data_IF_877432474574
#
_entry.id   IF_877432474574
#
_cell.length_a   1.000
_cell.length_b   1.000
_cell.length_c   1.000
_cell.angle_alpha   90.00
_cell.angle_beta   90.00
_cell.angle_gamma   90.00
#
_symmetry.space_group_name_H-M   'P 1'
#
loop_
_entity.id
_entity.type
_entity.pdbx_description
1 polymer ?
#
# COMPACT_ATOMS: atom_id res chain seq x y z
N UNK A 1 -12.24 16.57 8.56
CA UNK A 1 -11.58 15.05 8.55
C UNK A 1 -10.51 15.53 9.65
N UNK A 2 -10.96 14.46 10.35
CA UNK A 2 -9.49 14.52 11.71
C UNK A 2 -8.18 13.50 11.65
N UNK A 3 -8.04 12.62 10.40
CA UNK A 3 -6.96 12.31 9.91
C UNK A 3 -7.01 12.09 8.64
N UNK A 4 -5.13 12.91 7.57
CA UNK A 4 -4.99 12.56 6.16
C UNK A 4 -4.56 11.54 6.01
N UNK A 5 -5.17 10.94 4.65
CA UNK A 5 -4.60 9.73 4.47
C UNK A 5 -3.35 10.02 3.37
N UNK A 6 -2.27 9.18 3.78
CA UNK A 6 -1.00 9.40 3.04
C UNK A 6 -0.51 7.78 3.02
N UNK A 7 0.62 7.59 2.47
CA UNK A 7 1.60 6.47 2.57
C UNK A 7 2.46 6.53 2.82
N UNK A 8 3.23 5.50 3.85
CA UNK A 8 4.26 6.19 4.42
C UNK A 8 5.80 5.34 3.74
N UNK A 9 6.50 5.81 3.77
CA UNK A 9 7.97 4.84 2.85
C UNK A 9 8.38 4.01 4.17
N UNK A 10 8.21 2.66 4.10
CA UNK A 10 9.15 2.21 4.66
C UNK A 10 10.35 1.87 5.01
N UNK A 11 10.92 2.23 3.46
CA UNK A 11 12.12 1.71 3.34
C UNK A 11 12.99 3.37 4.32
N UNK A 12 12.59 4.54 4.64
CA UNK A 12 13.19 5.32 5.12
C UNK A 12 13.51 4.96 6.57
N UNK A 13 12.92 4.11 7.57
CA UNK A 13 13.48 3.46 8.68
C UNK A 13 13.09 2.49 9.21
N UNK A 14 12.95 1.60 10.24
CA UNK A 14 12.58 0.77 10.76
C UNK A 14 11.19 0.92 11.35
N UNK A 15 9.90 0.14 11.23
CA UNK A 15 8.85 0.40 12.42
C UNK A 15 9.18 -0.20 13.67
N UNK A 16 8.99 0.17 14.98
CA UNK A 16 9.11 -0.73 16.32
C UNK A 16 7.69 -0.87 16.71
N UNK A 17 7.80 -2.10 17.07
CA UNK A 17 6.25 -3.16 17.14
C UNK A 17 5.90 -3.31 18.80
N UNK A 18 5.66 -2.94 19.40
CA UNK A 18 5.71 -3.47 20.88
C UNK A 18 3.99 -4.10 21.37
N UNK A 19 4.17 -4.94 21.99
CA UNK A 19 2.95 -5.79 22.18
C UNK A 19 3.11 -7.31 22.56
N UNK A 20 2.02 -8.12 22.82
CA UNK A 20 2.05 -9.38 22.99
C UNK A 20 1.12 -10.13 22.34
N UNK A 21 1.19 -11.30 22.31
CA UNK A 21 0.32 -12.37 21.98
C UNK A 21 -0.23 -12.22 20.57
N UNK A 22 -1.56 -12.22 20.02
CA UNK A 22 -1.88 -12.59 18.54
C UNK A 22 -2.02 -11.60 18.44
N UNK A 23 -2.47 -10.26 18.70
CA UNK A 23 -2.44 -8.91 18.41
C UNK A 23 -1.46 -7.94 18.01
N UNK A 24 0.06 -8.75 18.65
CA UNK A 24 1.28 -8.35 18.29
C UNK A 24 1.37 -9.04 16.77
N UNK A 25 1.56 -10.52 16.66
CA UNK A 25 1.37 -11.30 15.60
C UNK A 25 0.35 -10.75 14.49
N UNK A 26 -0.75 -10.34 14.39
CA UNK A 26 -1.23 -10.03 13.40
C UNK A 26 -0.79 -8.71 13.17
N UNK A 27 -0.27 -7.63 13.43
CA UNK A 27 0.45 -6.53 13.40
C UNK A 27 1.69 -6.77 12.73
N UNK A 28 2.40 -7.64 13.25
CA UNK A 28 3.92 -8.04 12.34
C UNK A 28 3.58 -8.57 10.93
N UNK A 29 2.53 -9.52 10.73
CA UNK A 29 1.97 -10.26 9.43
C UNK A 29 2.00 -9.24 8.18
N UNK A 30 0.72 -8.38 9.08
CA UNK A 30 0.64 -7.03 7.84
C UNK A 30 1.80 -6.16 7.36
N UNK A 31 2.55 -5.37 8.54
CA UNK A 31 3.82 -4.90 8.64
C UNK A 31 4.94 -5.71 7.81
N UNK A 32 5.35 -6.96 7.94
CA UNK A 32 5.86 -7.27 7.03
C UNK A 32 5.67 -7.94 5.94
N UNK A 33 5.02 -7.97 5.69
CA UNK A 33 4.16 -8.55 3.97
C UNK A 33 4.32 -7.03 3.41
N UNK A 34 3.73 -5.49 3.82
CA UNK A 34 3.97 -4.44 3.59
C UNK A 34 5.48 -4.13 2.90
N UNK A 35 6.48 -4.93 3.59
CA UNK A 35 8.00 -5.04 3.20
C UNK A 35 8.97 -4.29 4.42
N UNK A 36 8.03 -3.72 5.98
CA UNK A 36 8.75 -3.37 6.94
C UNK A 36 10.15 -3.83 7.09
N UNK A 37 10.86 -2.98 7.67
CA UNK A 37 12.05 -3.62 8.48
C UNK A 37 11.43 -3.46 9.90
N UNK A 38 11.00 -4.59 10.80
CA UNK A 38 10.24 -4.41 12.23
C UNK A 38 11.42 -4.51 13.11
N UNK A 39 11.38 -3.77 14.41
CA UNK A 39 11.97 -3.96 15.62
C UNK A 39 10.83 -4.35 16.72
N UNK A 40 11.41 -5.45 17.28
CA UNK A 40 9.94 -5.78 17.78
C UNK A 40 10.26 -6.24 19.44
N UNK A 41 9.43 -5.49 20.01
CA UNK A 41 9.72 -5.90 21.29
C UNK A 41 8.43 -6.56 22.23
N UNK A 42 8.74 -7.48 22.09
CA UNK A 42 7.96 -8.90 22.67
C UNK A 42 7.39 -8.97 24.43
N UNK A 43 6.82 -8.10 24.86
CA UNK A 43 6.59 -7.74 26.87
C UNK A 43 6.02 -8.98 27.11
N UNK A 44 5.80 -10.00 26.29
CA UNK A 44 4.86 -11.46 27.41
C UNK A 44 6.47 -12.19 27.19
N UNK A 45 7.50 -11.62 26.39
CA UNK A 45 8.72 -12.67 26.62
C UNK A 45 8.73 -14.07 25.56
N UNK A 46 7.56 -14.21 24.69
CA UNK A 46 7.25 -14.62 23.66
C UNK A 46 8.24 -14.12 22.27
N UNK A 47 9.28 -15.36 22.03
CA UNK A 47 9.66 -15.10 20.42
C UNK A 47 9.52 -16.10 19.09
N UNK A 48 8.55 -16.56 19.53
CA UNK A 48 7.92 -17.08 18.32
C UNK A 48 6.75 -16.19 17.93
N UNK A 49 7.21 -15.10 16.87
CA UNK A 49 6.33 -14.55 16.06
C UNK A 49 5.41 -15.22 15.34
N UNK A 50 5.22 -16.33 14.73
CA UNK A 50 4.90 -17.05 13.60
C UNK A 50 4.31 -16.40 12.84
N UNK A 51 5.90 -15.86 11.68
CA UNK A 51 5.96 -15.67 10.78
C UNK A 51 6.83 -15.94 9.74
N UNK A 52 6.82 -16.25 8.44
CA UNK A 52 7.37 -16.83 7.30
C UNK A 52 8.71 -16.59 7.76
N UNK A 53 9.73 -17.19 6.88
CA UNK A 53 10.74 -17.09 6.99
C UNK A 53 11.61 -16.21 6.32
N UNK A 54 10.70 -15.87 5.15
CA UNK A 54 11.28 -15.06 4.33
C UNK A 54 10.45 -13.23 5.22
N UNK A 55 9.65 -12.99 5.99
CA UNK A 55 9.24 -12.25 6.84
C UNK A 55 10.43 -12.18 8.05
N UNK A 56 10.71 -13.26 8.71
CA UNK A 56 11.70 -13.03 10.01
C UNK A 56 12.61 -12.82 9.61
N UNK A 57 12.88 -12.66 8.47
CA UNK A 57 14.45 -12.07 7.59
C UNK A 57 14.20 -10.74 7.95
N UNK A 58 13.62 -9.72 7.98
CA UNK A 58 13.00 -8.23 8.48
C UNK A 58 12.90 -7.79 9.63
N UNK A 59 12.89 -9.04 11.15
CA UNK A 59 12.34 -9.03 11.92
C UNK A 59 13.57 -8.88 13.26
N UNK A 60 13.73 -7.87 13.53
CA UNK A 60 14.96 -8.06 15.38
C UNK A 60 14.26 -7.65 16.13
N UNK A 61 14.71 -8.87 17.01
CA UNK A 61 14.01 -9.10 18.09
C UNK A 61 14.88 -8.40 19.25
N UNK A 62 14.31 -7.17 19.66
CA UNK A 62 14.70 -6.25 20.32
C UNK A 62 14.55 -6.95 22.01
N UNK A 63 15.52 -6.50 22.69
CA UNK A 63 15.24 -6.92 24.31
C UNK A 63 15.81 -5.73 24.96
N UNK A 64 15.36 -5.75 26.47
CA UNK A 64 14.83 -4.48 27.54
C UNK A 64 13.73 -3.78 27.44
N UNK A 65 13.60 -2.73 28.14
CA UNK A 65 12.94 -2.25 28.13
C UNK A 65 12.30 -1.30 27.20
N UNK A 66 10.92 -1.24 26.11
CA UNK A 66 10.91 -0.30 25.01
C UNK A 66 10.95 1.12 25.47
N UNK A 67 10.59 0.88 26.56
CA UNK A 67 10.27 2.67 27.30
C UNK A 67 11.88 3.55 27.28
N UNK A 68 12.83 2.94 27.20
CA UNK A 68 14.21 3.29 27.39
C UNK A 68 15.33 2.95 26.05
N UNK A 69 14.17 2.12 25.00
CA UNK A 69 15.34 1.58 23.62
C UNK A 69 15.34 2.96 22.92
N UNK A 70 16.70 3.23 22.21
CA UNK A 70 16.98 3.83 21.00
C UNK A 70 15.97 4.18 20.19
N UNK A 71 15.34 5.21 19.64
CA UNK A 71 14.36 5.46 18.71
C UNK A 71 14.56 6.03 17.51
N UNK A 72 16.27 6.08 17.33
CA UNK A 72 17.01 7.03 16.51
C UNK A 72 16.60 6.13 15.08
N UNK A 73 16.13 7.23 13.88
CA UNK A 73 15.57 6.75 12.84
C UNK A 73 14.42 6.10 12.48
N UNK A 74 13.36 5.43 13.46
CA UNK A 74 12.70 5.12 13.58
C UNK A 74 11.50 6.12 12.93
N UNK A 75 10.69 5.67 12.02
CA UNK A 75 9.82 6.21 11.28
C UNK A 75 8.05 5.90 11.89
N UNK A 76 8.00 4.97 12.37
CA UNK A 76 6.62 4.41 13.38
C UNK A 76 6.72 3.81 14.70
N UNK A 77 5.84 3.84 15.19
CA UNK A 77 5.54 3.12 16.66
C UNK A 77 4.08 2.34 16.23
N UNK A 78 4.43 0.91 16.74
CA UNK A 78 2.63 0.19 16.72
C UNK A 78 3.21 -0.75 17.91
N UNK A 79 1.96 0.05 19.05
CA UNK A 79 1.61 -0.92 20.43
C UNK A 79 0.38 -2.00 20.02
N UNK A 80 0.30 -2.97 20.01
CA UNK A 80 -0.47 -4.31 20.19
C UNK A 80 -0.75 -5.35 20.95
N UNK A 81 -1.95 -4.71 21.61
CA UNK A 81 -1.40 -5.65 22.91
C UNK A 81 -0.43 -5.13 24.07
N UNK A 82 -0.15 -4.12 24.10
CA UNK A 82 1.00 -3.41 24.66
C UNK A 82 0.08 -2.91 26.10
N UNK A 83 -0.91 -2.58 26.46
CA UNK A 83 -1.48 -2.15 27.56
C UNK A 83 -0.55 -0.78 28.09
N UNK A 84 -0.93 -0.57 29.34
CA UNK A 84 -0.05 0.58 29.92
C UNK A 84 1.47 1.28 29.22
N UNK A 85 2.42 -0.22 28.45
CA UNK A 85 3.56 0.30 28.07
C UNK A 85 2.97 0.77 26.74
N UNK A 86 1.80 0.48 26.17
CA UNK A 86 1.71 1.22 24.67
C UNK A 86 1.38 2.61 25.08
N UNK A 87 0.75 3.01 26.24
CA UNK A 87 -0.01 4.40 26.67
C UNK A 87 1.31 5.41 26.76
N UNK A 88 2.69 4.59 27.91
CA UNK A 88 3.69 5.41 28.18
C UNK A 88 4.11 5.84 26.68
N UNK A 89 4.25 4.49 26.08
CA UNK A 89 5.27 4.74 24.59
C UNK A 89 4.47 6.21 23.40
N UNK A 90 3.23 5.77 23.59
CA UNK A 90 2.95 7.08 23.01
C UNK A 90 2.90 8.62 23.41
N UNK A 91 3.03 8.87 24.60
CA UNK A 91 3.70 9.89 25.43
C UNK A 91 5.10 10.13 24.76
N UNK A 92 6.03 9.47 25.11
CA UNK A 92 6.94 9.28 24.41
C UNK A 92 7.06 9.75 23.12
N UNK A 93 6.45 8.84 22.07
CA UNK A 93 6.48 9.02 21.09
C UNK A 93 6.01 10.23 20.67
N UNK A 94 5.33 10.70 20.86
CA UNK A 94 4.60 12.07 20.89
C UNK A 94 5.49 13.67 21.05
N UNK A 95 6.29 12.98 22.00
CA UNK A 95 7.10 13.86 22.71
C UNK A 95 8.21 13.76 21.53
N UNK A 96 8.46 13.06 20.97
CA UNK A 96 9.07 12.94 19.90
C UNK A 96 9.14 13.50 18.35
N UNK A 97 7.95 13.51 18.34
CA UNK A 97 7.33 13.58 17.15
C UNK A 97 6.95 12.47 16.10
N UNK A 98 7.50 11.28 17.25
CA UNK A 98 6.90 9.88 15.70
C UNK A 98 5.83 9.27 15.54
N UNK A 99 4.99 8.96 14.29
CA UNK A 99 4.07 9.01 14.63
C UNK A 99 3.62 7.56 15.50
N UNK A 100 2.78 7.33 16.07
CA UNK A 100 2.29 6.10 17.24
C UNK A 100 1.06 5.78 16.69
N UNK A 101 0.58 4.64 16.89
CA UNK A 101 -0.19 3.79 16.49
C UNK A 101 -0.94 2.70 17.99
N UNK A 102 -1.46 3.12 19.08
CA UNK A 102 -2.02 2.10 19.93
C UNK A 102 -3.47 1.32 19.51
N UNK A 103 -3.16 0.28 19.63
CA UNK A 103 -4.84 -0.64 19.02
C UNK A 103 -5.86 -0.49 19.83
N UNK A 104 -6.59 0.04 19.22
CA UNK A 104 -7.94 0.15 19.67
C UNK A 104 -7.74 1.51 20.88
N UNK A 105 -7.09 2.12 20.83
CA UNK A 105 -7.05 3.47 21.44
C UNK A 105 -6.72 4.98 20.72
N UNK A 106 -7.78 5.22 20.51
CA UNK A 106 -7.79 6.41 19.19
C UNK A 106 -6.73 7.97 19.96
N UNK A 107 -7.44 7.73 21.75
CA UNK A 107 -6.42 9.34 22.16
C UNK A 107 -5.04 8.91 22.14
N UNK A 108 -4.48 7.59 22.43
CA UNK A 108 -2.87 7.26 22.20
C UNK A 108 -2.63 7.40 20.76
N UNK A 109 -3.08 7.43 19.69
CA UNK A 109 -2.78 7.36 18.69
C UNK A 109 -2.76 8.74 17.75
N UNK A 110 -1.73 8.81 16.90
CA UNK A 110 -1.37 9.91 15.90
C UNK A 110 -1.44 9.85 14.42
N UNK A 111 -2.02 8.43 14.13
CA UNK A 111 -2.09 7.55 13.00
C UNK A 111 -3.32 6.41 13.60
N UNK A 112 -3.59 5.99 12.25
CA UNK A 112 -5.02 4.97 12.31
C UNK A 112 -4.67 3.72 11.00
N UNK A 113 -4.90 2.41 11.61
CA UNK A 113 -4.68 1.85 10.11
C UNK A 113 -5.79 1.54 9.77
N UNK A 114 -5.86 1.93 8.33
CA UNK A 114 -7.08 1.86 7.20
C UNK A 114 -7.46 0.20 7.28
N UNK A 115 -8.37 -0.23 6.56
CA UNK A 115 -8.89 -1.05 5.33
C UNK A 115 -8.16 -1.10 4.16
N UNK A 116 -7.50 -2.09 3.95
CA UNK A 116 -6.60 -2.06 2.96
C UNK A 116 -6.79 -3.22 1.60
N UNK A 117 -7.11 -2.40 0.30
CA UNK A 117 -7.25 -3.49 -0.64
C UNK A 117 -5.94 -3.35 -1.32
N UNK A 118 -4.61 -4.50 -1.60
CA UNK A 118 -3.84 -4.36 -2.10
C UNK A 118 -4.24 -5.34 -3.41
N UNK A 119 -3.36 -4.63 -4.36
CA UNK A 119 -3.44 -4.79 -5.91
C UNK A 119 -1.91 -4.82 -6.24
N UNK A 120 -0.95 -4.82 -5.48
CA UNK A 120 0.71 -4.55 -5.83
C UNK A 120 0.53 -2.92 -6.05
N UNK A 121 1.18 -2.52 -7.23
CA UNK A 121 1.36 -0.93 -7.04
C UNK A 121 -0.06 -0.24 -7.37
N UNK A 122 -1.14 -1.14 -7.00
CA UNK A 122 -2.33 -0.03 -6.70
C UNK A 122 -3.03 -0.67 -5.48
N UNK A 123 -2.74 0.30 -4.75
CA UNK A 123 -3.71 0.59 -2.94
C UNK A 123 -4.27 1.52 -3.12
N UNK A 124 -5.33 0.83 -2.41
CA UNK A 124 -6.76 1.45 -1.42
C UNK A 124 -6.63 1.56 -0.05
N UNK A 125 -6.85 2.49 0.03
CA UNK A 125 -6.59 2.78 1.83
C UNK A 125 -8.22 3.13 2.44
N UNK A 126 -9.27 2.74 3.21
CA UNK A 126 -10.09 3.11 3.47
C UNK A 126 -10.14 3.57 4.93
N UNK A 127 -10.77 4.75 5.52
CA UNK A 127 -10.95 4.94 6.75
C UNK A 127 -11.81 5.52 6.99
N UNK A 128 -12.53 4.90 8.78
CA UNK A 128 -13.55 5.42 8.82
C UNK A 128 -12.96 6.62 9.98
N UNK A 129 -11.72 7.09 10.36
CA UNK A 129 -11.80 8.18 11.29
C UNK A 129 -11.89 7.30 12.87
N UNK A 130 -11.76 5.43 12.91
CA UNK A 130 -11.90 4.83 14.08
C UNK A 130 -13.37 4.71 14.36
N UNK A 131 -14.25 5.37 13.71
CA UNK A 131 -15.87 5.45 13.90
C UNK A 131 -16.33 3.91 13.90
N UNK A 132 -15.84 2.90 12.93
CA UNK A 132 -16.80 1.74 12.78
C UNK A 132 -15.61 0.85 11.75
N UNK A 133 -15.19 0.06 12.30
CA UNK A 133 -14.57 -1.18 11.25
C UNK A 133 -14.93 -2.24 10.89
N UNK A 134 -16.62 -2.35 10.84
CA UNK A 134 -17.46 -2.96 10.50
C UNK A 134 -17.21 -2.22 9.08
N UNK A 135 -18.21 -0.62 8.87
CA UNK A 135 -18.52 -0.10 7.78
C UNK A 135 -16.35 -0.07 6.55
N UNK A 136 -16.07 0.36 7.57
CA UNK A 136 -14.66 0.11 6.49
C UNK A 136 -14.22 -1.15 6.08
N UNK A 137 -14.95 -2.48 6.63
CA UNK A 137 -14.77 -3.77 6.23
C UNK A 137 -15.21 -3.83 4.68
N UNK A 138 -17.25 -3.45 4.83
CA UNK A 138 -17.98 -3.60 3.94
C UNK A 138 -17.59 -2.73 2.78
N UNK A 139 -16.84 -1.46 3.00
CA UNK A 139 -16.21 -0.52 1.88
C UNK A 139 -15.19 -0.82 1.24
N UNK A 140 -14.28 -2.04 2.04
CA UNK A 140 -13.31 -2.79 1.45
C UNK A 140 -13.30 -3.76 0.32
N UNK A 141 -14.81 -4.30 0.94
CA UNK A 141 -15.32 -5.48 0.29
C UNK A 141 -15.73 -5.38 -1.28
N UNK A 142 -16.75 -4.37 -1.05
CA UNK A 142 -17.10 -3.49 -2.55
C UNK A 142 -16.36 -2.67 -3.13
N UNK A 143 -15.34 -2.13 -2.76
CA UNK A 143 -13.85 -2.04 -3.68
C UNK A 143 -13.45 -2.73 -4.53
N UNK A 144 -13.06 -3.71 -3.57
CA UNK A 144 -12.47 -5.14 -3.87
C UNK A 144 -13.04 -5.97 -5.04
N UNK A 145 -14.13 -6.14 -4.98
CA UNK A 145 -14.75 -6.67 -5.77
C UNK A 145 -14.79 -5.81 -7.42
N UNK A 146 -14.77 -4.56 -7.34
CA UNK A 146 -15.02 -3.76 -8.22
C UNK A 146 -13.39 -3.26 -9.12
N UNK A 147 -12.20 -3.64 -8.27
CA UNK A 147 -11.29 -3.32 -9.03
C UNK A 147 -10.52 -4.78 -9.17
N UNK A 148 -10.17 -4.80 -10.90
CA UNK A 148 -9.60 -5.82 -11.04
C UNK A 148 -8.32 -6.23 -10.49
N UNK A 149 -8.36 -7.80 -10.49
CA UNK A 149 -6.98 -8.26 -9.94
C UNK A 149 -5.92 -7.95 -10.43
N UNK A 150 -5.91 -7.89 -11.68
CA UNK A 150 -4.55 -7.64 -12.26
C UNK A 150 -4.16 -5.93 -12.39
N UNK A 151 -4.83 -4.88 -11.45
CA UNK A 151 -4.66 -3.50 -11.92
C UNK A 151 -3.30 -2.86 -11.39
N UNK A 152 -2.79 -3.57 -10.69
CA UNK A 152 -1.34 -3.23 -9.97
C UNK A 152 -0.51 -3.55 -11.06
N UNK A 153 -0.54 -4.91 -11.97
CA UNK A 153 0.20 -5.01 -13.35
C UNK A 153 -0.10 -4.01 -14.29
N UNK A 154 -1.10 -3.49 -14.54
CA UNK A 154 -1.71 -2.47 -15.51
C UNK A 154 -0.75 -1.48 -15.06
N UNK A 155 -0.61 -0.69 -13.69
CA UNK A 155 -0.13 0.09 -13.57
C UNK A 155 1.40 0.47 -13.47
N UNK A 156 2.11 -0.99 -12.78
CA UNK A 156 3.16 -1.24 -12.92
C UNK A 156 4.07 -1.30 -14.53
N UNK A 157 3.15 -1.79 -15.64
CA UNK A 157 3.70 -1.75 -17.19
C UNK A 157 3.36 -0.39 -17.77
N UNK A 158 2.53 0.65 -17.41
CA UNK A 158 2.63 1.81 -17.82
C UNK A 158 3.61 2.49 -16.92
N UNK A 159 4.40 2.36 -16.20
CA UNK A 159 5.26 2.85 -15.41
C UNK A 159 6.52 2.26 -15.92
N UNK A 160 6.66 1.09 -16.52
CA UNK A 160 7.86 0.79 -17.62
C UNK A 160 8.16 1.38 -18.68
N UNK A 161 7.02 1.88 -19.34
CA UNK A 161 7.16 2.77 -20.51
C UNK A 161 6.75 4.50 -20.25
N UNK A 162 6.64 4.51 -18.93
CA UNK A 162 6.31 6.04 -18.69
C UNK A 162 7.84 7.47 -19.59
N UNK A 163 9.29 6.46 -18.87
CA UNK A 163 10.09 7.55 -19.66
C UNK A 163 10.18 7.69 -20.66
N UNK A 164 10.22 6.43 -21.42
CA UNK A 164 9.83 6.50 -23.03
C UNK A 164 9.09 7.38 -24.12
N UNK A 165 7.56 7.60 -22.94
CA UNK A 165 6.54 8.19 -23.64
C UNK A 165 6.61 9.23 -23.37
N UNK A 166 7.26 9.81 -22.45
CA UNK A 166 7.72 11.33 -22.25
C UNK A 166 8.79 11.82 -22.50
N UNK A 167 9.82 10.88 -23.03
CA UNK A 167 10.71 11.81 -24.16
C UNK A 167 9.83 11.94 -26.01
N UNK A 168 8.79 11.20 -25.92
CA UNK A 168 8.55 11.09 -26.83
C UNK A 168 7.15 12.51 -27.37
N UNK A 169 6.72 12.45 -26.04
CA UNK A 169 5.36 13.18 -25.87
C UNK A 169 5.36 14.45 -25.18
N UNK A 170 5.88 15.77 -25.14
CA UNK A 170 6.77 16.62 -24.32
C UNK A 170 5.49 16.79 -23.61
N UNK A 171 4.28 17.23 -24.32
CA UNK A 171 2.70 18.16 -23.66
C UNK A 171 2.06 16.90 -22.86
N UNK A 172 1.92 17.69 -21.48
CA UNK A 172 1.36 17.14 -21.07
C UNK A 172 -0.57 16.32 -20.93
N UNK A 173 -1.10 17.30 -21.63
CA UNK A 173 -2.10 17.32 -21.78
C UNK A 173 -2.60 16.18 -23.48
N UNK A 174 -1.33 16.35 -24.15
CA UNK A 174 -1.13 14.88 -25.50
C UNK A 174 -1.23 13.68 -24.32
N UNK A 175 0.11 13.79 -23.45
CA UNK A 175 0.49 12.33 -22.89
C UNK A 175 -0.67 11.95 -21.80
N UNK A 176 -1.33 12.63 -21.28
CA UNK A 176 -2.60 12.38 -20.56
C UNK A 176 -3.75 11.74 -21.03
N UNK A 177 -3.78 12.46 -22.34
CA UNK A 177 -4.71 11.23 -23.13
C UNK A 177 -4.42 10.40 -23.94
N UNK A 178 -2.89 9.90 -24.07
CA UNK A 178 -2.36 8.73 -24.38
C UNK A 178 -2.66 7.72 -23.39
N UNK A 179 -2.38 8.13 -22.48
CA UNK A 179 -2.22 6.85 -21.08
C UNK A 179 -3.97 6.60 -20.94
N UNK A 180 -5.01 7.37 -20.95
CA UNK A 180 -6.13 7.43 -21.50
C UNK A 180 -6.65 6.09 -21.96
N UNK A 181 -5.91 6.45 -22.90
CA UNK A 181 -6.29 5.24 -24.41
C UNK A 181 -5.88 4.26 -24.34
N UNK A 182 -4.27 4.19 -23.52
CA UNK A 182 -3.66 2.74 -23.36
C UNK A 182 -4.60 1.85 -22.21
N UNK A 183 -5.08 2.53 -21.11
CA UNK A 183 -5.62 2.32 -20.03
C UNK A 183 -6.86 1.63 -20.27
N UNK A 184 -7.77 2.77 -21.52
CA UNK A 184 -9.05 2.07 -21.54
C UNK A 184 -9.04 1.44 -23.11
N UNK A 185 -8.24 1.25 -23.22
CA UNK A 185 -8.30 0.44 -24.86
C UNK A 185 -7.62 -1.21 -24.72
N UNK A 186 -7.47 -1.56 -26.32
CA UNK A 186 -6.87 -2.86 -25.93
C UNK A 186 -5.85 -3.36 -25.26
N UNK A 187 -4.83 -2.24 -24.99
CA UNK A 187 -3.48 -2.16 -24.57
C UNK A 187 -3.88 -2.99 -23.39
N UNK A 188 -4.42 -1.62 -22.54
CA UNK A 188 -4.80 -1.96 -21.49
C UNK A 188 -5.63 -3.61 -20.76
N UNK A 189 -6.83 -3.77 -21.41
CA UNK A 189 -7.56 -5.31 -21.65
C UNK A 189 -6.68 -5.84 -21.46
N UNK A 190 -5.65 -6.04 -22.42
CA UNK A 190 -4.28 -7.63 -22.76
C UNK A 190 -3.73 -7.15 -21.54
N UNK A 191 -3.16 -6.55 -20.94
CA UNK A 191 -2.30 -6.78 -19.67
C UNK A 191 -3.38 -6.99 -18.55
N UNK A 192 -4.82 -6.14 -18.23
CA UNK A 192 -5.92 -7.29 -17.32
C UNK A 192 -6.05 -8.94 -17.48
N UNK A 193 -6.12 -8.92 -18.72
CA UNK A 193 -6.25 -10.25 -19.11
C UNK A 193 -4.80 -11.23 -19.29
N UNK A 194 -3.97 -10.65 -18.78
CA UNK A 194 -2.47 -11.38 -18.02
C UNK A 194 -1.69 -11.60 -19.66
N UNK A 195 -2.42 -11.15 -20.54
CA UNK A 195 -1.27 -11.15 -21.86
C UNK A 195 -0.37 -10.04 -22.12
N UNK A 196 0.71 -9.63 -20.55
CA UNK A 196 1.55 -8.51 -21.00
C UNK A 196 2.44 -8.53 -22.06
N UNK A 197 2.51 -9.56 -22.73
CA UNK A 197 4.11 -9.76 -24.02
C UNK A 197 3.12 -8.93 -24.95
N UNK A 198 1.91 -9.43 -25.53
CA UNK A 198 0.93 -8.78 -26.59
C UNK A 198 0.88 -7.66 -26.22
N UNK A 199 0.41 -7.11 -25.31
CA UNK A 199 0.15 -5.48 -25.01
C UNK A 199 1.74 -4.63 -24.93
N UNK A 200 3.19 -5.28 -24.84
CA UNK A 200 3.91 -4.66 -24.73
C UNK A 200 4.27 -4.57 -26.14
N UNK A 201 4.08 -5.55 -26.99
CA UNK A 201 4.45 -5.21 -28.68
C UNK A 201 3.54 -4.72 -29.42
N UNK A 202 2.31 -4.42 -29.00
CA UNK A 202 1.86 -2.97 -29.34
C UNK A 202 1.62 -1.83 -28.66
N UNK A 203 2.29 -2.33 -27.67
CA UNK A 203 2.54 -0.60 -27.30
C UNK A 203 3.93 -0.11 -28.27
N UNK A 204 4.93 -1.00 -27.94
CA UNK A 204 5.95 -0.71 -28.98
C UNK A 204 5.94 -0.37 -30.46
N UNK A 205 4.91 -1.23 -31.27
CA UNK A 205 4.45 -0.70 -31.94
C UNK A 205 3.96 1.07 -32.70
N UNK A 206 3.49 1.78 -31.40
CA UNK A 206 2.54 2.81 -31.80
C UNK A 206 4.32 3.61 -31.95
N UNK A 207 4.61 3.80 -33.16
CA UNK A 207 6.07 4.45 -33.24
C UNK A 207 5.85 6.08 -33.44
N UNK A 208 4.41 6.82 -33.76
CA UNK A 208 4.18 7.98 -33.36
C UNK A 208 3.18 7.89 -32.28
N UNK A 209 2.62 9.02 -31.41
CA UNK A 209 1.76 9.36 -30.81
C UNK A 209 0.45 9.99 -32.14
N UNK A 210 0.90 10.53 -32.55
CA UNK A 210 -0.36 10.84 -33.91
C UNK A 210 -0.85 9.53 -34.61
N UNK A 211 -0.30 8.12 -35.28
CA UNK A 211 -0.62 6.95 -35.32
C UNK A 211 -1.71 6.44 -34.01
N UNK A 212 -1.80 6.62 -32.88
CA UNK A 212 -2.62 6.32 -31.90
C UNK A 212 -4.21 6.34 -32.32
N UNK A 213 -4.68 7.33 -32.81
CA UNK A 213 -5.89 7.47 -33.53
C UNK A 213 -6.44 6.67 -33.95
N UNK A 214 -5.29 6.03 -35.25
CA UNK A 214 -5.76 5.05 -36.24
C UNK A 214 -6.39 3.49 -35.54
N UNK A 215 -5.30 3.59 -34.02
CA UNK A 215 -5.45 2.13 -33.31
C UNK A 215 -6.67 2.04 -32.64
N UNK A 216 -7.14 3.43 -31.73
CA UNK A 216 -8.78 3.46 -31.67
C UNK A 216 -10.07 3.04 -31.85
N UNK A 217 -9.50 3.38 -33.63
CA UNK A 217 -10.51 3.23 -34.61
C UNK A 217 -11.38 1.72 -34.96
N UNK A 218 -10.27 0.77 -34.69
CA UNK A 218 -10.64 -0.53 -34.98
C UNK A 218 -11.06 -1.31 -34.38
N UNK A 219 -11.53 -1.02 -32.89
CA UNK A 219 -11.85 -1.77 -31.47
C UNK A 219 -13.10 -1.46 -31.14
N UNK A 220 -14.05 -2.26 -31.60
CA UNK A 220 -15.49 -1.77 -30.91
C UNK A 220 -15.20 -1.97 -29.17
N UNK A 221 -16.66 -0.89 -28.44
CA UNK A 221 -16.59 -0.16 -27.54
C UNK A 221 -17.15 -1.35 -26.56
N UNK A 222 -17.10 -2.87 -27.18
CA UNK A 222 -18.72 -3.75 -26.44
C UNK A 222 -17.55 -4.63 -26.05
N UNK A 223 -16.20 -4.18 -25.76
CA UNK A 223 -15.40 -5.61 -24.89
C UNK A 223 -14.98 -5.19 -24.02
N UNK A 224 -15.24 -3.96 -23.23
CA UNK A 224 -14.38 -3.16 -21.98
C UNK A 224 -16.04 -3.44 -20.87
N UNK A 225 -15.90 -3.98 -19.67
CA UNK A 225 -16.52 -3.84 -18.97
C UNK A 225 -16.55 -2.38 -18.17
N UNK A 226 -17.82 -1.90 -18.11
CA UNK A 226 -17.74 -0.70 -17.78
C UNK A 226 -17.15 0.14 -16.76
N UNK A 227 -16.02 0.33 -16.73
CA UNK A 227 -15.59 1.44 -15.63
C UNK A 227 -16.10 2.73 -15.20
N UNK A 228 -16.97 2.94 -16.13
CA UNK A 228 -17.76 4.14 -16.08
C UNK A 228 -19.37 3.98 -15.44
N UNK A 229 -19.54 2.87 -14.71
CA UNK A 229 -21.49 2.93 -13.69
C UNK A 229 -20.72 3.05 -12.69
#
# INVERSE_FOLDING_TARGET
MRFLPVFLDLKAGPVVVIGAGELLRAKLRVLAAAGARLRVHAIDGNQDLSLSSEDAARVEIATGDPLTADLSGVIAIVCAGAGDVGVAMSVRAKALGLPVNVMDDLEHSSFIFPAIVDRGDVVVAIGTGGTSPVVARRVREKIEALLPARIGELAEFIGGFRKSINERIAEFPLRRRFWERVIDGPIGAAVLAGRKADASAALGAIADPSDFARFSSSVSAAQFGNWRA
#
